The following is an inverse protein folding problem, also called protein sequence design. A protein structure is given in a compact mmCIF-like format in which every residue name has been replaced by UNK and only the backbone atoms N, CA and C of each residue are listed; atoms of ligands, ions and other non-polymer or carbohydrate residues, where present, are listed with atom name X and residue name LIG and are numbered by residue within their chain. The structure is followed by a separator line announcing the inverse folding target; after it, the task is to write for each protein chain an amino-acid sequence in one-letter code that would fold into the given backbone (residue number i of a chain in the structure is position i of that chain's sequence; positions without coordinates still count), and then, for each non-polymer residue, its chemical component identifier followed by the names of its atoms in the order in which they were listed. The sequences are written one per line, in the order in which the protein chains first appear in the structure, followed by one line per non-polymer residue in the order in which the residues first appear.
data_IF_153385412236
#
_entry.id   IF_153385412236
#
_cell.length_a   1.000
_cell.length_b   1.000
_cell.length_c   1.000
_cell.angle_alpha   90.00
_cell.angle_beta   90.00
_cell.angle_gamma   90.00
#
_symmetry.space_group_name_H-M   'P 1'
#
loop_
_entity.id
_entity.type
_entity.pdbx_description
1 polymer ?
#
# COMPACT_ATOMS: atom_id res chain seq x y z
N UNK A 1 -19.19 2.99 33.14
CA UNK A 1 -18.46 3.43 32.24
C UNK A 1 -17.29 2.89 31.42
N UNK A 2 -16.29 2.14 31.84
CA UNK A 2 -15.63 1.16 30.49
C UNK A 2 -16.39 0.82 29.52
N UNK A 3 -17.32 0.07 30.45
CA UNK A 3 -18.42 -0.61 28.85
C UNK A 3 -19.29 0.20 28.02
N UNK A 4 -18.84 1.02 28.36
CA UNK A 4 -20.01 2.10 27.42
C UNK A 4 -19.18 2.74 26.60
N UNK A 5 -17.69 3.23 27.09
CA UNK A 5 -17.11 3.72 25.72
C UNK A 5 -16.37 2.62 25.39
N UNK A 6 -16.40 1.27 25.52
CA UNK A 6 -15.63 0.16 24.68
C UNK A 6 -16.92 -0.11 23.30
N UNK A 7 -17.92 -0.33 24.01
CA UNK A 7 -18.95 -0.17 23.02
C UNK A 7 -19.01 0.83 22.10
N UNK A 8 -18.47 2.14 22.13
CA UNK A 8 -19.10 3.50 21.35
C UNK A 8 -18.15 2.93 20.50
N UNK A 9 -16.80 2.72 20.86
CA UNK A 9 -15.50 2.32 20.13
C UNK A 9 -15.87 0.94 18.98
N UNK A 10 -16.53 0.32 19.65
CA UNK A 10 -16.98 -1.10 18.90
C UNK A 10 -17.99 -0.30 17.35
N UNK A 11 -18.80 0.54 18.09
CA UNK A 11 -20.25 0.99 16.67
C UNK A 11 -19.44 1.85 16.18
N UNK A 12 -18.57 2.60 16.58
CA UNK A 12 -17.89 3.80 15.93
C UNK A 12 -17.27 2.80 14.50
N UNK A 13 -16.26 1.43 14.74
CA UNK A 13 -15.34 0.99 13.82
C UNK A 13 -16.33 -0.40 13.18
N UNK A 14 -17.80 -0.80 13.36
CA UNK A 14 -19.01 -1.15 12.39
C UNK A 14 -19.30 0.13 11.72
N UNK A 15 -19.38 0.85 11.80
CA UNK A 15 -20.05 2.09 11.01
C UNK A 15 -19.13 2.24 10.50
N UNK A 16 -17.98 2.09 9.99
CA UNK A 16 -16.91 2.51 8.71
C UNK A 16 -16.67 1.29 8.10
N UNK A 17 -17.26 0.10 8.13
CA UNK A 17 -17.23 -0.85 7.31
C UNK A 17 -18.23 -1.16 6.45
N UNK A 18 -19.51 -0.34 6.48
CA UNK A 18 -20.86 -0.84 5.76
C UNK A 18 -21.59 0.40 4.43
N UNK A 19 -20.33 0.48 3.48
CA UNK A 19 -20.65 0.88 2.39
C UNK A 19 -19.75 -0.17 1.40
N UNK A 20 -20.76 -0.88 0.99
CA UNK A 20 -20.31 -1.50 -0.69
C UNK A 20 -21.01 -0.52 -1.74
N UNK A 21 -20.30 0.38 -1.62
CA UNK A 21 -21.04 1.42 -3.32
C UNK A 21 -19.96 1.21 -3.85
N UNK A 22 -20.40 1.31 -5.30
CA UNK A 22 -19.56 1.66 -6.80
C UNK A 22 -18.70 2.85 -6.16
N UNK A 23 -17.19 2.19 -5.79
CA UNK A 23 -16.00 3.54 -5.74
C UNK A 23 -16.60 4.14 -7.13
N UNK A 24 -16.51 5.62 -6.79
CA UNK A 24 -15.97 6.92 -7.71
C UNK A 24 -14.49 6.91 -7.86
N UNK A 25 -13.97 7.13 -9.07
CA UNK A 25 -12.78 7.36 -9.45
C UNK A 25 -12.32 8.54 -9.41
N UNK A 26 -10.81 9.13 -9.19
CA UNK A 26 -10.22 10.44 -9.07
C UNK A 26 -10.88 10.85 -10.20
N UNK A 27 -11.13 10.68 -11.16
CA UNK A 27 -11.52 11.32 -12.29
C UNK A 27 -13.09 12.23 -12.30
N UNK A 28 -13.92 10.88 -11.50
CA UNK A 28 -15.35 11.83 -11.57
C UNK A 28 -15.47 12.75 -10.02
N UNK A 29 -14.44 12.96 -10.26
CA UNK A 29 -14.53 14.36 -9.01
C UNK A 29 -14.50 15.92 -9.37
N UNK A 30 -14.97 16.81 -9.05
CA UNK A 30 -14.36 18.60 -9.91
C UNK A 30 -13.63 18.59 -8.86
N UNK A 31 -13.41 19.95 -9.38
CA UNK A 31 -11.41 20.64 -8.74
C UNK A 31 -11.30 20.38 -7.35
N UNK A 32 -12.08 20.99 -6.58
CA UNK A 32 -12.66 20.97 -5.43
C UNK A 32 -11.70 19.58 -4.96
N UNK A 33 -12.45 18.91 -5.02
CA UNK A 33 -12.70 17.11 -4.44
C UNK A 33 -11.76 16.96 -4.86
N UNK A 34 -10.70 17.06 -6.14
CA UNK A 34 -9.59 16.42 -6.64
C UNK A 34 -8.18 16.98 -5.88
N UNK A 35 -8.61 18.41 -5.60
CA UNK A 35 -7.30 19.19 -4.87
C UNK A 35 -7.62 18.64 -3.54
N UNK A 36 -8.67 18.01 -2.86
CA UNK A 36 -8.29 17.22 -1.66
C UNK A 36 -7.79 16.05 -1.53
N UNK A 37 -8.28 14.94 -2.41
CA UNK A 37 -7.83 14.03 -2.99
C UNK A 37 -6.44 13.95 -2.65
N UNK A 38 -5.76 14.70 -3.97
CA UNK A 38 -4.19 15.26 -4.34
C UNK A 38 -3.63 15.29 -2.88
N UNK A 39 -3.96 16.34 -2.35
CA UNK A 39 -3.50 16.33 -0.56
C UNK A 39 -3.47 15.26 -0.06
N UNK A 40 -4.48 14.94 0.01
CA UNK A 40 -3.98 12.61 1.19
C UNK A 40 -3.61 12.27 0.82
N UNK A 41 -2.87 12.11 -0.96
CA UNK A 41 -2.09 11.30 -1.54
C UNK A 41 -0.64 11.97 -1.04
N UNK A 42 -0.64 13.69 -1.14
CA UNK A 42 0.52 13.92 -1.17
C UNK A 42 1.00 13.45 0.60
N UNK A 43 0.06 13.79 1.48
CA UNK A 43 0.46 13.63 3.08
C UNK A 43 0.69 12.33 3.17
N UNK A 44 0.01 11.32 2.27
CA UNK A 44 0.38 9.78 2.66
C UNK A 44 1.23 9.36 2.58
N UNK A 45 1.62 9.76 0.86
CA UNK A 45 2.75 9.46 0.94
C UNK A 45 4.40 9.99 1.21
N UNK A 46 4.06 10.91 2.10
CA UNK A 46 5.47 11.53 3.37
C UNK A 46 5.77 10.05 4.06
N UNK A 47 4.97 9.58 4.76
CA UNK A 47 5.85 8.65 5.69
C UNK A 47 5.64 7.22 4.76
N UNK A 48 4.72 7.19 3.59
CA UNK A 48 4.87 5.75 2.76
C UNK A 48 5.96 5.44 2.12
N UNK A 49 6.25 6.44 1.55
CA UNK A 49 7.73 6.06 0.87
C UNK A 49 8.67 5.90 1.51
N UNK A 50 9.31 6.09 2.48
CA UNK A 50 10.32 6.13 3.22
C UNK A 50 10.32 4.40 3.87
N UNK A 51 8.90 4.41 4.18
CA UNK A 51 8.67 2.65 4.46
C UNK A 51 8.42 2.04 3.21
N UNK A 52 8.08 2.25 2.17
CA UNK A 52 8.54 1.14 0.76
C UNK A 52 10.05 1.23 0.76
N UNK A 53 10.73 2.51 0.82
CA UNK A 53 12.64 2.41 0.42
C UNK A 53 13.33 1.51 1.48
N UNK A 54 12.51 1.51 2.56
CA UNK A 54 13.47 0.38 3.70
C UNK A 54 12.72 -1.05 3.02
N UNK A 55 11.42 -1.07 2.83
CA UNK A 55 11.41 -2.56 2.26
C UNK A 55 11.74 -3.02 1.28
N UNK A 56 12.55 -2.18 -0.32
CA UNK A 56 12.81 -2.23 -1.17
C UNK A 56 14.37 -2.88 -0.72
N UNK A 57 15.02 -1.52 0.32
CA UNK A 57 16.69 -1.75 0.33
C UNK A 57 16.41 -3.47 1.35
N UNK A 58 15.26 -4.09 2.38
CA UNK A 58 15.23 -4.82 2.71
C UNK A 58 15.60 -6.52 1.84
N UNK A 59 14.63 -6.29 1.10
CA UNK A 59 14.14 -6.90 -0.69
C UNK A 59 15.85 -7.00 -1.19
N UNK A 60 16.24 -6.18 -1.38
CA UNK A 60 17.90 -6.48 -2.20
C UNK A 60 18.58 -6.84 -1.67
N UNK A 61 18.88 -6.79 -0.38
CA UNK A 61 19.79 -7.62 0.46
C UNK A 61 19.57 -9.10 0.81
N UNK A 62 18.07 -9.41 0.74
CA UNK A 62 17.95 -10.38 0.81
C UNK A 62 18.07 -11.47 -0.31
N UNK A 63 17.86 -10.85 -1.91
CA UNK A 63 17.88 -11.15 -2.72
C UNK A 63 19.37 -11.35 -3.11
N UNK A 64 20.09 -10.66 -2.89
CA UNK A 64 21.78 -10.60 -2.86
C UNK A 64 21.92 -12.00 -1.99
N UNK A 65 21.26 -11.87 -0.45
CA UNK A 65 21.97 -13.00 0.53
C UNK A 65 21.75 -14.46 -0.27
N UNK A 66 20.37 -14.71 -0.88
CA UNK A 66 20.06 -16.12 -1.25
C UNK A 66 20.75 -16.08 -2.69
N UNK A 67 21.25 -15.09 -3.61
CA UNK A 67 22.31 -15.48 -4.78
C UNK A 67 23.56 -15.94 -4.18
N UNK A 68 24.35 -15.41 -3.22
CA UNK A 68 25.69 -15.51 -2.56
C UNK A 68 25.31 -17.08 -2.02
N UNK A 69 24.58 -17.65 -1.09
CA UNK A 69 24.44 -18.59 -0.35
C UNK A 69 24.01 -19.85 -1.46
N UNK A 70 23.64 -19.28 -2.30
CA UNK A 70 23.00 -20.60 -3.54
C UNK A 70 24.04 -20.82 -4.22
N UNK A 71 25.23 -20.02 -4.18
CA UNK A 71 25.81 -20.31 -5.80
C UNK A 71 25.27 -19.68 -6.78
N UNK A 72 24.63 -18.71 -6.78
CA UNK A 72 23.67 -18.21 -8.20
C UNK A 72 22.65 -19.66 -8.14
N UNK A 73 22.41 -20.52 -7.99
CA UNK A 73 21.25 -21.47 -8.02
C UNK A 73 20.55 -21.04 -7.97
N UNK A 74 19.50 -20.31 -6.95
CA UNK A 74 18.56 -19.99 -6.68
C UNK A 74 17.68 -18.58 -7.36
N UNK A 75 18.60 -17.99 -8.46
CA UNK A 75 18.74 -16.80 -9.16
C UNK A 75 17.15 -16.21 -9.40
N UNK A 76 16.27 -17.68 -10.05
CA UNK A 76 15.33 -16.97 -9.67
C UNK A 76 13.98 -16.69 -8.82
N UNK A 77 14.11 -17.25 -7.53
CA UNK A 77 13.90 -16.99 -6.09
C UNK A 77 14.49 -15.05 -5.66
N UNK A 78 15.92 -15.14 -5.85
CA UNK A 78 16.56 -14.06 -5.55
C UNK A 78 15.67 -12.74 -6.76
N UNK A 79 15.37 -12.64 -7.83
CA UNK A 79 15.00 -11.65 -8.92
C UNK A 79 13.61 -11.67 -8.69
N UNK A 80 12.72 -12.72 -8.14
CA UNK A 80 11.35 -12.05 -7.78
C UNK A 80 11.55 -11.29 -6.60
N UNK A 81 12.42 -12.01 -5.41
CA UNK A 81 11.85 -10.97 -3.90
C UNK A 81 12.63 -9.69 -4.50
N UNK A 82 13.87 -9.03 -5.03
CA UNK A 82 14.11 -8.20 -5.51
C UNK A 82 13.12 -7.40 -6.37
N UNK A 83 12.51 -8.00 -7.51
CA UNK A 83 11.12 -7.15 -8.27
C UNK A 83 10.16 -6.95 -7.34
N UNK A 84 9.53 -8.10 -6.94
CA UNK A 84 8.53 -7.49 -5.81
C UNK A 84 8.54 -6.26 -4.60
N UNK A 85 10.19 -6.24 -4.50
CA UNK A 85 10.48 -5.56 -3.19
C UNK A 85 10.50 -4.22 -4.14
N UNK A 86 11.21 -3.76 -5.47
CA UNK A 86 11.25 -3.12 -5.82
C UNK A 86 10.19 -2.33 -6.61
N UNK A 87 9.23 -3.00 -6.98
CA UNK A 87 7.68 -2.49 -7.58
C UNK A 87 6.49 -2.39 -6.84
N UNK A 88 5.83 -2.13 -7.40
CA UNK A 88 4.65 -1.60 -6.80
C UNK A 88 4.21 -0.06 -6.69
N UNK A 89 3.38 0.42 -5.84
CA UNK A 89 3.40 1.41 -5.67
C UNK A 89 4.09 2.16 -4.83
N UNK A 90 4.87 3.30 -5.31
CA UNK A 90 5.64 3.93 -5.03
C UNK A 90 5.41 5.42 -4.04
N UNK A 91 4.12 5.68 -4.00
CA UNK A 91 3.06 6.74 -3.65
C UNK A 91 2.27 6.27 -3.41
N UNK A 92 1.02 7.18 -2.82
CA UNK A 92 0.04 6.20 -2.19
C UNK A 92 -1.35 6.92 -3.44
N UNK A 93 -1.81 6.32 -4.46
CA UNK A 93 -2.63 6.92 -5.51
C UNK A 93 -4.10 7.60 -4.93
N UNK A 94 -4.71 8.52 -5.62
CA UNK A 94 -5.60 9.15 -5.02
C UNK A 94 -7.10 8.22 -5.03
N UNK A 95 -6.98 7.36 -5.87
CA UNK A 95 -7.94 6.23 -5.98
C UNK A 95 -8.04 5.27 -4.50
N UNK A 96 -7.35 5.34 -3.89
CA UNK A 96 -7.01 4.15 -2.72
C UNK A 96 -7.71 5.33 -1.70
N UNK A 97 -7.74 6.27 -1.33
CA UNK A 97 -9.03 6.65 -0.44
C UNK A 97 -10.17 6.82 -1.03
N UNK A 98 -10.77 6.37 -2.27
CA UNK A 98 -11.92 6.38 -2.71
C UNK A 98 -12.28 4.95 -2.76
N UNK A 99 -11.07 3.94 -2.64
CA UNK A 99 -11.78 2.36 -2.28
C UNK A 99 -11.78 2.03 -3.91
N UNK A 100 -11.84 2.81 -4.55
CA UNK A 100 -12.01 2.48 -6.38
C UNK A 100 -10.31 1.31 -6.96
N UNK A 101 -9.47 1.73 -6.25
CA UNK A 101 -8.04 0.45 -6.07
C UNK A 101 -7.46 0.43 -4.49
N UNK A 102 -6.40 -0.69 -4.90
CA UNK A 102 -6.12 -1.06 -3.77
C UNK A 102 -4.58 -0.51 -3.87
N UNK A 103 -3.72 -0.56 -2.69
CA UNK A 103 -2.49 -0.05 -2.70
C UNK A 103 -1.84 -1.32 -2.66
N UNK A 104 -0.85 -1.03 -3.49
CA UNK A 104 0.33 -2.57 -3.99
C UNK A 104 1.23 -2.39 -3.22
N UNK A 105 1.34 -2.34 -2.20
CA UNK A 105 2.78 -2.18 -1.54
C UNK A 105 3.89 -3.26 -1.70
N UNK A 106 3.48 -4.38 -2.13
CA UNK A 106 4.32 -5.55 -3.14
C UNK A 106 4.29 -5.93 -4.34
N UNK A 107 4.99 -5.42 -5.16
CA UNK A 107 5.27 -5.56 -6.63
C UNK A 107 4.88 -7.10 -6.69
N UNK A 108 3.59 -6.99 -8.15
CA UNK A 108 3.22 -8.07 -8.67
C UNK A 108 4.38 -9.86 -8.48
N UNK A 109 3.37 -10.40 -8.06
CA UNK A 109 4.07 -12.15 -8.80
C UNK A 109 4.32 -12.01 -10.14
N UNK A 110 5.38 -12.28 -10.77
CA UNK A 110 5.64 -12.49 -11.92
C UNK A 110 5.04 -14.26 -11.96
N UNK A 111 3.97 -14.20 -13.45
CA UNK A 111 3.13 -15.45 -13.38
C UNK A 111 4.08 -16.06 -14.65
#
# INVERSE_FOLDING_TARGET
MKKIVTLTILIAFFLIHSSVGYAKTFHDYGPWGKGGLITASVLASVPYTPLKLAYAFIGGITSGMILAFTGGKATESASRIAAQASTGDWYVPPDVFLGSEYLDFVGPDDK
#
